data_IF_072043119924
#
_entry.id   IF_072043119924
#
_cell.length_a   1.000
_cell.length_b   1.000
_cell.length_c   1.000
_cell.angle_alpha   90.00
_cell.angle_beta   90.00
_cell.angle_gamma   90.00
#
_symmetry.space_group_name_H-M   'P 1'
#
loop_
_entity.id
_entity.type
_entity.pdbx_description
1 polymer ?
#
# COMPACT_ATOMS: atom_id res chain seq x y z
N UNK A 1 -7.84 -27.35 31.01
CA UNK A 1 -7.92 -26.28 29.87
C UNK A 1 -6.88 -25.19 30.04
N UNK A 2 -6.14 -25.39 28.44
CA UNK A 2 -4.84 -25.76 28.70
C UNK A 2 -4.42 -24.22 27.43
N UNK A 3 -2.73 -23.79 27.83
CA UNK A 3 -2.39 -22.48 27.15
C UNK A 3 -3.35 -21.82 25.95
N UNK A 4 -3.54 -23.13 24.64
CA UNK A 4 -3.99 -22.78 23.60
C UNK A 4 -5.63 -21.47 23.79
N UNK A 5 -6.35 -21.39 25.24
CA UNK A 5 -7.05 -20.74 25.27
C UNK A 5 -6.98 -19.39 25.26
N UNK A 6 -5.55 -19.12 26.17
CA UNK A 6 -5.12 -17.84 26.30
C UNK A 6 -4.48 -17.40 25.27
N UNK A 7 -4.05 -17.68 24.09
CA UNK A 7 -3.41 -17.61 22.88
C UNK A 7 -4.26 -16.95 21.84
N UNK A 8 -5.69 -17.42 21.97
CA UNK A 8 -6.70 -16.99 21.25
C UNK A 8 -6.87 -15.84 21.53
N UNK A 9 -7.27 -15.67 22.84
CA UNK A 9 -7.31 -14.42 23.74
C UNK A 9 -7.17 -12.43 22.72
N UNK A 10 -5.19 -13.10 22.22
CA UNK A 10 -4.99 -11.95 21.70
C UNK A 10 -5.18 -11.58 20.38
N UNK A 11 -6.32 -12.18 19.78
CA UNK A 11 -6.95 -11.74 18.48
C UNK A 11 -8.27 -11.48 18.90
N UNK A 12 -8.74 -11.03 20.14
CA UNK A 12 -9.91 -10.36 20.64
C UNK A 12 -9.62 -8.62 20.41
N UNK A 13 -8.27 -8.66 20.29
CA UNK A 13 -7.94 -7.13 20.99
C UNK A 13 -8.07 -6.44 19.49
N UNK A 14 -8.91 -5.19 20.29
CA UNK A 14 -9.42 -4.40 19.01
C UNK A 14 -8.27 -3.53 18.36
N UNK A 15 -7.24 -4.26 18.67
CA UNK A 15 -6.04 -3.85 17.37
C UNK A 15 -5.91 -4.61 16.90
N UNK A 16 -5.89 -5.67 16.72
CA UNK A 16 -5.87 -7.04 16.01
C UNK A 16 -6.88 -6.44 14.80
N UNK A 17 -8.06 -5.62 15.10
CA UNK A 17 -9.04 -5.42 13.44
C UNK A 17 -8.44 -4.21 13.13
N UNK A 18 -7.29 -3.32 13.60
CA UNK A 18 -7.54 -2.17 13.23
C UNK A 18 -6.50 -2.67 12.15
N UNK A 19 -5.04 -3.40 12.77
CA UNK A 19 -4.04 -3.84 11.85
C UNK A 19 -4.43 -4.79 10.77
N UNK A 20 -5.16 -5.13 11.01
CA UNK A 20 -6.08 -6.17 9.76
C UNK A 20 -6.54 -5.40 8.87
N UNK A 21 -7.44 -3.99 8.76
CA UNK A 21 -7.54 -2.97 8.51
C UNK A 21 -6.51 -2.30 7.69
N UNK A 22 -5.24 -2.13 8.51
CA UNK A 22 -4.35 -1.79 7.78
C UNK A 22 -3.27 -2.67 6.78
N UNK A 23 -3.28 -3.83 6.56
CA UNK A 23 -3.54 -5.23 5.64
C UNK A 23 -4.13 -4.80 4.70
N UNK A 24 -5.72 -4.35 4.58
CA UNK A 24 -6.35 -4.54 3.94
C UNK A 24 -6.31 -3.20 2.66
N UNK A 25 -5.35 -2.25 3.13
CA UNK A 25 -5.53 -0.79 2.98
C UNK A 25 -4.00 -1.07 2.00
N UNK A 26 -3.41 -1.62 2.67
CA UNK A 26 -2.04 -2.05 1.74
C UNK A 26 -1.79 -2.64 0.63
N UNK A 27 -2.73 -3.99 0.60
CA UNK A 27 -2.95 -4.94 -0.25
C UNK A 27 -3.96 -4.30 -1.53
N UNK A 28 -4.59 -3.49 -1.62
CA UNK A 28 -5.94 -2.80 -2.13
C UNK A 28 -5.24 -2.35 -3.26
N UNK A 29 -4.27 -1.62 -3.27
CA UNK A 29 -3.50 -1.03 -4.64
C UNK A 29 -3.25 -2.23 -5.50
N UNK A 30 -2.69 -3.58 -5.19
CA UNK A 30 -2.37 -4.38 -5.99
C UNK A 30 -3.84 -4.80 -6.76
N UNK A 31 -4.67 -4.69 -6.32
CA UNK A 31 -5.97 -5.15 -7.17
C UNK A 31 -5.68 -4.21 -8.35
N UNK A 32 -5.58 -3.24 -8.43
CA UNK A 32 -5.30 -2.03 -9.30
C UNK A 32 -4.20 -2.89 -10.50
N UNK A 33 -2.89 -2.80 -10.34
CA UNK A 33 -2.14 -2.85 -10.69
C UNK A 33 -1.61 -4.16 -11.92
N UNK A 34 -2.33 -5.50 -10.36
CA UNK A 34 -1.87 -6.89 -10.25
C UNK A 34 -3.07 -7.13 -11.26
N UNK A 35 -4.52 -7.44 -10.80
CA UNK A 35 -5.46 -8.41 -11.21
C UNK A 35 -5.95 -6.96 -12.23
N UNK A 36 -6.54 -5.72 -12.44
CA UNK A 36 -7.22 -5.43 -13.00
C UNK A 36 -6.39 -5.01 -13.85
N UNK A 37 -5.26 -4.38 -14.41
CA UNK A 37 -4.35 -3.88 -15.15
C UNK A 37 -4.11 -5.15 -16.38
N UNK A 38 -3.82 -6.34 -15.59
CA UNK A 38 -3.40 -7.75 -16.20
C UNK A 38 -4.60 -8.01 -17.37
N UNK A 39 -5.79 -8.45 -16.57
CA UNK A 39 -6.81 -8.40 -17.31
C UNK A 39 -7.59 -7.80 -18.48
N UNK A 40 -7.58 -6.21 -17.75
CA UNK A 40 -7.63 -5.15 -18.62
C UNK A 40 -7.00 -5.49 -20.28
N UNK A 41 -5.70 -5.55 -20.11
CA UNK A 41 -4.26 -5.59 -21.09
C UNK A 41 -5.15 -6.89 -21.91
N UNK A 42 -5.03 -7.80 -21.10
CA UNK A 42 -5.45 -9.14 -22.40
C UNK A 42 -6.65 -9.27 -23.02
N UNK A 43 -7.85 -8.46 -22.52
CA UNK A 43 -9.30 -8.38 -23.27
C UNK A 43 -8.86 -7.18 -24.37
N UNK A 44 -7.61 -6.00 -24.24
CA UNK A 44 -7.22 -5.54 -25.15
C UNK A 44 -6.75 -6.16 -26.02
N UNK A 45 -6.35 -7.65 -26.01
CA UNK A 45 -5.52 -7.99 -27.22
C UNK A 45 -3.97 -8.02 -27.12
N UNK A 46 -3.52 -7.57 -25.97
CA UNK A 46 -2.24 -7.31 -26.05
C UNK A 46 -1.59 -8.51 -25.69
N UNK A 47 -0.20 -9.05 -26.17
CA UNK A 47 0.13 -10.23 -25.72
C UNK A 47 0.84 -10.11 -24.28
N UNK A 48 0.89 -11.74 -24.31
CA UNK A 48 1.05 -12.45 -23.21
C UNK A 48 3.08 -11.73 -22.55
N UNK A 49 3.39 -11.27 -23.59
CA UNK A 49 5.03 -10.89 -23.41
C UNK A 49 4.70 -9.36 -23.11
N UNK A 50 4.37 -8.63 -23.61
CA UNK A 50 3.73 -6.84 -23.47
C UNK A 50 3.00 -7.00 -21.81
N UNK A 51 2.22 -8.05 -21.53
CA UNK A 51 1.53 -7.68 -20.06
C UNK A 51 3.06 -7.93 -19.07
N UNK A 52 3.71 -9.24 -19.46
CA UNK A 52 4.73 -9.95 -18.48
C UNK A 52 5.98 -8.01 -18.45
N UNK A 53 6.15 -7.24 -19.56
CA UNK A 53 6.59 -6.01 -19.47
C UNK A 53 5.81 -5.26 -18.44
N UNK A 54 4.98 -5.45 -18.76
CA UNK A 54 4.15 -4.29 -18.17
C UNK A 54 4.40 -4.64 -16.05
N UNK A 55 3.98 -5.97 -15.70
CA UNK A 55 4.28 -6.28 -14.70
C UNK A 55 6.38 -5.23 -14.04
N UNK A 56 6.63 -4.94 -15.07
CA UNK A 56 8.10 -4.43 -14.08
C UNK A 56 7.83 -3.60 -13.25
N UNK A 57 6.68 -2.19 -13.38
CA UNK A 57 5.58 -1.88 -12.18
C UNK A 57 6.30 -2.10 -11.28
N UNK A 58 6.23 -3.82 -10.94
CA UNK A 58 6.68 -3.98 -9.45
C UNK A 58 7.69 -3.72 -8.95
N UNK A 59 8.83 -3.91 -9.68
CA UNK A 59 10.38 -3.92 -9.38
C UNK A 59 9.92 -2.51 -7.93
N UNK A 60 9.24 -1.51 -7.80
CA UNK A 60 9.58 -0.64 -7.17
C UNK A 60 9.49 -0.83 -5.82
N UNK A 61 8.69 -1.85 -5.59
CA UNK A 61 8.15 -2.65 -4.36
C UNK A 61 9.68 -3.67 -3.67
N UNK A 62 10.39 -3.46 -4.44
CA UNK A 62 11.60 -4.33 -4.23
C UNK A 62 12.97 -3.76 -3.43
N UNK A 63 12.52 -2.22 -4.28
CA UNK A 63 13.29 -1.12 -3.43
C UNK A 63 12.95 -0.05 -2.85
N UNK A 64 11.49 -0.25 -2.59
CA UNK A 64 11.01 0.95 -1.42
C UNK A 64 11.88 1.04 -0.24
N UNK A 65 12.34 -0.06 0.10
CA UNK A 65 13.46 0.63 1.75
C UNK A 65 14.31 2.04 1.44
N UNK A 66 14.83 2.22 -0.08
CA UNK A 66 15.53 3.03 -0.38
C UNK A 66 15.20 4.26 0.27
N UNK A 67 14.10 4.82 -0.04
CA UNK A 67 13.34 5.74 -0.08
C UNK A 67 12.64 6.02 1.56
N UNK A 68 12.38 4.75 2.49
CA UNK A 68 11.92 5.08 3.73
C UNK A 68 12.33 5.73 4.66
N UNK A 69 14.05 6.44 4.41
CA UNK A 69 14.01 7.27 5.90
C UNK A 69 13.39 8.56 5.03
N UNK A 70 13.16 8.47 4.69
CA UNK A 70 12.86 9.89 4.22
C UNK A 70 11.04 10.15 4.66
N UNK A 71 10.17 9.04 4.06
CA UNK A 71 8.86 8.66 5.11
C UNK A 71 9.06 8.95 6.34
N UNK A 72 10.24 8.56 7.07
CA UNK A 72 10.08 8.28 8.49
C UNK A 72 10.26 9.72 8.91
N UNK A 73 11.46 10.11 8.23
CA UNK A 73 11.58 12.19 8.81
C UNK A 73 10.76 13.02 8.42
N UNK A 74 10.36 12.87 6.89
CA UNK A 74 9.68 13.85 6.30
C UNK A 74 8.35 14.20 7.21
N UNK A 75 7.93 15.34 7.05
CA UNK A 75 6.45 15.66 7.69
C UNK A 75 5.93 16.26 6.20
N UNK A 76 4.50 15.95 6.49
CA UNK A 76 3.85 16.65 5.49
C UNK A 76 3.20 18.28 6.18
N UNK A 77 3.59 19.09 5.65
CA UNK A 77 2.82 20.32 6.27
C UNK A 77 0.92 19.57 6.01
N UNK A 78 0.56 20.76 6.96
CA UNK A 78 -1.15 20.98 7.10
C UNK A 78 -1.50 19.17 7.32
N UNK A 79 -1.50 18.48 7.10
CA UNK A 79 -1.42 17.11 7.16
C UNK A 79 -1.30 16.46 8.23
N UNK A 80 0.15 16.68 8.72
CA UNK A 80 0.55 16.34 9.93
C UNK A 80 0.23 17.03 11.21
N UNK A 81 -0.56 17.74 11.30
CA UNK A 81 -1.79 18.80 12.30
C UNK A 81 -2.99 18.01 12.89
N UNK A 82 -3.37 17.41 11.48
CA UNK A 82 -4.65 17.13 12.12
C UNK A 82 -4.66 15.74 12.33
N UNK A 83 -3.94 14.39 11.65
CA UNK A 83 -3.62 13.28 11.40
C UNK A 83 -2.61 12.77 12.18
N UNK A 84 -1.25 13.25 12.32
CA UNK A 84 -0.13 12.91 12.66
C UNK A 84 1.01 12.44 11.42
N UNK A 85 2.10 11.60 12.02
CA UNK A 85 3.11 11.42 10.62
C UNK A 85 3.01 10.21 9.95
N UNK A 86 2.30 9.64 10.28
CA UNK A 86 2.62 8.50 9.50
C UNK A 86 0.94 8.27 8.33
N UNK A 87 0.04 8.50 9.27
CA UNK A 87 -1.69 9.00 8.19
C UNK A 87 -1.85 9.49 7.05
N UNK A 88 -0.82 10.97 7.43
CA UNK A 88 -0.83 11.99 6.65
C UNK A 88 0.01 11.55 5.35
N UNK A 89 1.19 10.77 5.13
CA UNK A 89 1.76 9.95 4.54
C UNK A 89 0.70 9.01 3.57
N UNK A 90 -0.36 8.00 4.62
CA UNK A 90 -1.07 7.01 3.80
C UNK A 90 -2.03 8.01 3.09
N UNK A 91 -2.47 8.85 3.48
CA UNK A 91 -3.78 9.59 2.73
C UNK A 91 -2.91 10.22 1.60
N UNK A 92 -2.02 10.93 1.74
CA UNK A 92 -1.32 11.82 0.53
C UNK A 92 -1.00 10.63 -0.88
N UNK A 93 -0.20 9.38 -0.54
CA UNK A 93 -0.49 8.40 -1.24
C UNK A 93 -1.64 7.83 -1.46
N UNK A 94 -2.44 7.84 -0.80
CA UNK A 94 -4.09 7.20 -1.01
C UNK A 94 -4.43 8.13 -2.38
N UNK A 95 -4.45 9.34 -1.59
CA UNK A 95 -5.39 10.46 -2.90
C UNK A 95 -4.63 10.40 -4.21
N UNK A 96 -2.90 10.61 -4.40
CA UNK A 96 -2.52 10.26 -5.74
C UNK A 96 -2.89 8.71 -6.42
N UNK A 97 -2.85 7.87 -5.77
CA UNK A 97 -3.50 6.28 -6.15
C UNK A 97 -4.45 6.85 -6.81
N UNK A 98 -5.89 7.15 -6.49
CA UNK A 98 -7.24 7.65 -6.43
C UNK A 98 -6.88 8.62 -7.80
N UNK A 99 -6.80 9.62 -7.86
CA UNK A 99 -6.21 10.63 -8.86
C UNK A 99 -5.65 9.78 -10.12
N UNK A 100 -4.60 8.88 -10.00
CA UNK A 100 -4.11 7.92 -11.33
C UNK A 100 -4.86 7.33 -11.85
N UNK A 101 -6.33 6.85 -10.50
CA UNK A 101 -6.95 5.57 -10.96
C UNK A 101 -8.17 6.38 -12.14
N UNK A 102 -8.61 7.64 -11.55
CA UNK A 102 -9.53 8.75 -12.74
C UNK A 102 -8.97 8.96 -13.97
N UNK A 103 -7.54 9.13 -13.83
CA UNK A 103 -7.14 9.28 -15.49
C UNK A 103 -6.73 7.39 -15.76
N UNK A 104 -6.57 6.87 -15.17
CA UNK A 104 -6.27 5.67 -16.04
C UNK A 104 -7.87 5.15 -16.51
N UNK A 105 -8.72 5.00 -16.29
CA UNK A 105 -10.06 5.09 -16.95
C UNK A 105 -10.66 5.62 -18.11
N UNK A 106 -9.90 6.84 -18.28
CA UNK A 106 -9.75 7.57 -19.56
C UNK A 106 -8.84 7.45 -20.81
N UNK A 107 -7.82 6.26 -20.66
CA UNK A 107 -6.92 6.24 -21.46
C UNK A 107 -7.49 4.97 -22.15
N UNK A 108 -7.12 5.39 -23.17
CA UNK A 108 -6.97 3.93 -24.60
C UNK A 108 -5.89 3.50 -24.16
N UNK A 109 -5.84 1.99 -23.97
CA UNK A 109 -4.75 1.20 -24.06
C UNK A 109 -3.43 0.89 -25.44
N UNK A 110 -4.57 0.22 -26.31
CA UNK A 110 -4.31 0.11 -27.37
C UNK A 110 -3.13 1.05 -28.48
N UNK A 111 -3.92 2.44 -28.37
CA UNK A 111 -3.03 3.63 -28.26
C UNK A 111 -2.21 4.54 -27.65
N UNK A 112 -2.28 4.26 -26.36
CA UNK A 112 -0.97 4.75 -25.48
C UNK A 112 -0.63 4.18 -24.21
N UNK A 113 -0.46 2.77 -24.35
CA UNK A 113 0.20 1.76 -23.50
C UNK A 113 1.55 2.20 -22.83
N UNK A 114 2.67 3.34 -23.32
CA UNK A 114 3.30 3.58 -22.66
C UNK A 114 2.76 4.59 -21.45
N UNK A 115 1.63 5.25 -21.52
CA UNK A 115 0.87 6.37 -20.73
C UNK A 115 0.46 5.22 -19.58
N UNK A 116 -0.11 4.48 -20.12
CA UNK A 116 -0.65 3.74 -18.88
C UNK A 116 -0.03 2.21 -18.13
N UNK A 117 1.68 2.25 -18.99
CA UNK A 117 2.71 1.46 -17.47
C UNK A 117 3.00 2.93 -17.24
N UNK A 118 3.07 4.11 -17.07
CA UNK A 118 3.33 5.00 -16.37
C UNK A 118 2.67 6.09 -15.36
N UNK A 119 1.25 5.47 -15.72
CA UNK A 119 0.45 5.81 -14.31
C UNK A 119 0.37 4.65 -13.44
N UNK A 120 0.59 3.26 -14.26
CA UNK A 120 0.83 2.08 -13.21
C UNK A 120 1.94 1.68 -12.13
N UNK A 121 3.10 2.88 -13.04
CA UNK A 121 3.69 2.67 -12.12
C UNK A 121 4.03 4.11 -11.07
N UNK A 122 3.36 4.73 -11.18
CA UNK A 122 2.89 6.20 -10.64
C UNK A 122 2.10 5.14 -9.14
N UNK A 123 1.44 4.74 -9.30
CA UNK A 123 0.35 3.66 -8.28
C UNK A 123 1.05 2.95 -7.92
N UNK A 124 2.12 2.14 -8.12
CA UNK A 124 3.01 1.32 -8.02
C UNK A 124 3.92 1.82 -6.80
N UNK A 125 4.39 3.04 -7.06
CA UNK A 125 5.64 3.85 -6.39
C UNK A 125 4.83 4.77 -5.29
N UNK A 126 3.47 5.01 -5.14
CA UNK A 126 2.77 5.53 -3.69
C UNK A 126 2.34 4.35 -3.21
N UNK A 127 2.18 3.11 -3.91
CA UNK A 127 1.29 2.02 -2.99
C UNK A 127 2.45 1.68 -2.33
N UNK A 128 4.11 1.17 -2.81
CA UNK A 128 5.03 1.12 -2.29
C UNK A 128 5.82 2.05 -1.07
N UNK A 129 4.87 3.02 -1.01
CA UNK A 129 4.63 4.61 -0.21
C UNK A 129 4.75 4.37 0.97
N UNK A 130 3.22 3.45 0.78
CA UNK A 130 1.77 3.62 1.35
C UNK A 130 2.59 2.85 2.31
N UNK A 131 3.12 1.28 1.68
CA UNK A 131 2.98 0.73 2.43
C UNK A 131 4.19 0.64 3.72
N UNK A 132 5.24 1.34 3.48
CA UNK A 132 6.01 1.89 4.35
C UNK A 132 5.00 2.70 5.68
N UNK A 133 4.91 3.65 5.64
CA UNK A 133 4.01 4.34 6.23
C UNK A 133 3.21 3.70 6.97
N UNK A 134 2.94 2.43 6.49
CA UNK A 134 1.31 1.05 6.83
C UNK A 134 1.93 0.37 7.86
N UNK A 135 3.61 -0.32 7.72
CA UNK A 135 4.12 -1.02 8.48
C UNK A 135 4.86 -0.16 9.52
N UNK A 136 5.08 1.07 9.91
CA UNK A 136 5.58 1.65 10.63
C UNK A 136 4.48 2.11 11.55
N UNK A 137 3.14 2.43 11.17
CA UNK A 137 1.76 2.74 11.61
C UNK A 137 1.38 1.56 12.59
N UNK A 138 1.56 0.41 12.44
CA UNK A 138 1.35 -0.99 12.35
C UNK A 138 2.39 -1.59 13.78
N UNK A 139 3.40 -0.75 13.71
CA UNK A 139 4.62 -0.89 14.62
C UNK A 139 4.09 -0.11 15.61
N UNK A 140 3.86 1.00 15.55
CA UNK A 140 3.47 1.73 16.48
C UNK A 140 2.17 1.68 17.57
N UNK A 141 1.06 0.64 16.83
CA UNK A 141 -0.25 0.35 17.30
C UNK A 141 0.11 -0.84 18.73
N UNK A 142 1.46 -1.33 18.56
CA UNK A 142 1.72 -2.32 19.92
C UNK A 142 3.06 -2.17 20.71
N UNK A 143 2.60 -2.26 21.95
CA UNK A 143 4.10 -1.82 22.64
C UNK A 143 4.92 -2.93 22.37
N UNK A 144 6.11 -2.39 22.76
CA UNK A 144 7.53 -3.10 22.76
C UNK A 144 8.01 -4.37 23.36
N UNK A 145 6.86 -3.98 24.83
CA UNK A 145 7.21 -5.16 25.93
C UNK A 145 5.74 -6.45 25.78
N UNK A 146 5.05 -6.33 24.76
CA UNK A 146 4.00 -7.16 24.47
C UNK A 146 4.34 -8.01 22.58
N UNK A 147 5.38 -8.76 23.39
CA UNK A 147 5.71 -10.02 22.35
C UNK A 147 4.70 -10.46 21.45
N UNK A 148 3.45 -11.58 21.78
CA UNK A 148 2.35 -12.09 21.87
C UNK A 148 2.04 -11.68 20.91
N UNK A 149 1.44 -10.11 21.38
CA UNK A 149 0.29 -9.23 20.38
C UNK A 149 1.17 -8.60 19.03
N UNK A 150 2.35 -8.40 19.15
CA UNK A 150 3.06 -7.70 17.74
C UNK A 150 3.58 -9.35 16.95
N UNK A 151 3.26 -10.29 17.42
CA UNK A 151 3.49 -11.72 16.49
C UNK A 151 1.90 -12.23 15.76
N UNK A 152 0.60 -12.04 16.93
CA UNK A 152 -0.04 -11.67 16.18
C UNK A 152 -0.51 -10.43 15.48
N UNK A 153 -0.58 -9.46 15.87
CA UNK A 153 -0.41 -8.19 15.00
C UNK A 153 0.42 -8.39 13.18
N UNK A 154 1.39 -8.94 13.25
CA UNK A 154 2.01 -9.55 12.24
C UNK A 154 1.45 -10.21 11.07
N UNK A 155 0.63 -11.04 12.10
CA UNK A 155 -0.41 -12.29 11.55
C UNK A 155 -1.54 -11.53 10.86
N UNK A 156 -1.97 -10.61 11.49
CA UNK A 156 -3.06 -9.80 11.05
C UNK A 156 -2.63 -8.93 9.75
N UNK A 157 -1.65 -8.35 9.67
CA UNK A 157 -1.29 -7.56 8.60
C UNK A 157 -1.52 -8.55 7.50
N UNK A 158 -0.59 -9.79 7.36
CA UNK A 158 -0.34 -10.15 6.67
C UNK A 158 -1.75 -11.06 6.02
N UNK A 159 -2.66 -11.55 6.65
CA UNK A 159 -4.05 -11.94 6.69
C UNK A 159 -4.78 -10.75 5.98
N UNK A 160 -4.57 -9.16 6.44
CA UNK A 160 -5.21 -8.26 6.00
C UNK A 160 -5.17 -7.81 4.71
N UNK A 161 -3.42 -8.08 4.46
CA UNK A 161 -3.17 -7.70 3.11
C UNK A 161 -3.67 -9.11 2.10
N UNK A 162 -3.76 -10.25 2.40
CA UNK A 162 -4.24 -10.80 1.04
C UNK A 162 -5.91 -10.78 0.87
N UNK A 163 -6.40 -10.29 2.01
CA UNK A 163 -7.50 -10.07 2.34
C UNK A 163 -7.93 -8.71 1.27
N UNK A 164 -7.39 -7.58 1.42
CA UNK A 164 -7.08 -6.69 0.94
C UNK A 164 -7.34 -6.96 -1.07
N UNK A 165 -6.30 -7.76 -1.16
CA UNK A 165 -5.59 -8.29 -2.67
C UNK A 165 -6.52 -9.02 -3.05
N UNK A 166 -7.09 -10.23 -2.47
CA UNK A 166 -7.87 -11.14 -3.24
C UNK A 166 -8.97 -10.43 -3.28
N UNK A 167 -10.13 -10.61 -2.16
CA UNK A 167 -11.14 -10.19 -2.01
C UNK A 167 -11.88 -8.88 -3.26
N UNK A 168 -10.41 -7.79 -3.15
CA UNK A 168 -10.89 -6.85 -4.28
C UNK A 168 -10.31 -7.09 -5.62
N UNK A 169 -9.73 -7.98 -5.98
CA UNK A 169 -9.90 -9.30 -6.98
C UNK A 169 -10.49 -9.79 -7.48
N UNK A 170 -11.22 -10.70 -6.65
CA UNK A 170 -12.49 -10.99 -6.83
C UNK A 170 -13.62 -10.18 -7.02
N UNK A 171 -13.51 -8.92 -6.63
CA UNK A 171 -14.89 -8.27 -6.92
C UNK A 171 -14.29 -7.18 -8.47
N UNK A 172 -13.22 -7.27 -8.20
CA UNK A 172 -13.14 -6.63 -9.81
C UNK A 172 -13.45 -7.51 -11.02
N UNK A 173 -12.90 -8.81 -10.58
CA UNK A 173 -13.05 -9.56 -11.65
C UNK A 173 -14.82 -9.80 -12.13
N UNK A 174 -15.30 -10.40 -11.19
CA UNK A 174 -16.97 -10.63 -11.38
C UNK A 174 -17.92 -9.32 -11.74
N UNK A 175 -17.20 -8.09 -11.11
CA UNK A 175 -17.62 -6.84 -11.79
C UNK A 175 -18.26 -6.51 -13.00
N UNK A 176 -16.34 -6.78 -13.29
CA UNK A 176 -15.82 -6.58 -15.00
C UNK A 176 -16.87 -7.51 -15.64
N UNK A 177 -17.03 -8.34 -15.33
CA UNK A 177 -17.39 -9.76 -16.09
C UNK A 177 -19.02 -9.56 -16.17
N UNK A 178 -19.87 -9.22 -15.11
CA UNK A 178 -21.33 -8.60 -15.16
C UNK A 178 -21.58 -7.92 -16.03
N UNK A 179 -20.99 -6.55 -15.70
CA UNK A 179 -20.90 -5.65 -16.78
C UNK A 179 -20.90 -5.43 -18.07
N UNK A 180 -19.76 -6.93 -18.42
CA UNK A 180 -19.72 -6.83 -19.95
C UNK A 180 -21.11 -7.43 -19.95
N UNK A 181 -21.57 -8.64 -19.32
CA UNK A 181 -22.38 -9.43 -19.67
C UNK A 181 -23.79 -8.42 -19.69
N UNK A 182 -23.83 -7.67 -19.16
CA UNK A 182 -24.78 -6.35 -19.26
C UNK A 182 -24.75 -5.60 -20.51
N UNK A 183 -24.04 -5.92 -21.21
CA UNK A 183 -23.60 -5.07 -22.71
C UNK A 183 -23.01 -3.44 -22.49
N UNK A 184 -22.58 -3.58 -20.91
CA UNK A 184 -22.11 -2.34 -21.06
C UNK A 184 -20.53 -1.88 -21.78
N UNK A 185 -20.45 -1.04 -22.28
CA UNK A 185 -18.84 -0.86 -23.70
C UNK A 185 -18.42 -0.06 -22.34
N UNK A 186 -18.04 0.34 -21.86
CA UNK A 186 -17.08 1.04 -20.88
C UNK A 186 -16.62 0.26 -19.35
N UNK A 187 -17.03 -0.92 -19.23
CA UNK A 187 -17.14 -1.72 -18.42
C UNK A 187 -16.01 -2.02 -17.03
N UNK A 188 -15.09 -1.90 -17.97
CA UNK A 188 -13.69 -1.55 -17.03
C UNK A 188 -13.57 0.12 -16.45
N UNK A 189 -14.10 0.87 -17.58
CA UNK A 189 -13.89 2.47 -16.73
C UNK A 189 -14.81 2.13 -15.26
N UNK A 190 -15.96 1.79 -15.27
CA UNK A 190 -16.89 1.46 -14.41
C UNK A 190 -16.18 0.46 -12.98
N UNK A 191 -15.33 -0.39 -13.48
CA UNK A 191 -14.79 -1.18 -12.64
C UNK A 191 -14.10 -0.75 -11.76
N UNK A 192 -12.99 0.16 -12.67
CA UNK A 192 -11.96 1.00 -11.68
C UNK A 192 -12.41 2.33 -10.96
N UNK A 193 -13.74 2.45 -11.32
CA UNK A 193 -14.54 3.45 -10.41
C UNK A 193 -15.11 2.95 -9.51
N UNK A 194 -15.55 2.05 -9.12
CA UNK A 194 -16.03 0.89 -8.31
C UNK A 194 -14.94 0.84 -7.16
N UNK A 195 -13.46 0.27 -7.98
CA UNK A 195 -12.68 0.40 -6.99
C UNK A 195 -12.04 1.43 -6.32
N UNK A 196 -12.18 2.47 -7.34
CA UNK A 196 -11.40 3.93 -6.58
C UNK A 196 -12.66 4.39 -5.27
N UNK A 197 -13.49 3.84 -5.39
CA UNK A 197 -15.19 4.09 -4.48
C UNK A 197 -14.34 2.92 -3.31
N UNK A 198 -14.04 2.25 -3.58
CA UNK A 198 -13.47 1.12 -2.21
C UNK A 198 -12.63 1.68 -1.64
N UNK A 199 -11.27 1.99 -2.71
CA UNK A 199 -9.96 2.69 -2.14
C UNK A 199 -10.34 4.06 -1.44
N UNK A 200 -11.30 4.85 -2.04
CA UNK A 200 -12.04 6.14 -0.75
C UNK A 200 -12.43 5.59 0.15
N UNK A 201 -13.21 4.96 0.40
CA UNK A 201 -13.93 4.12 1.82
C UNK A 201 -12.79 3.56 2.86
N UNK A 202 -11.54 3.11 2.09
CA UNK A 202 -10.68 2.74 2.58
C UNK A 202 -9.99 3.48 3.95
N UNK A 203 -9.87 4.93 2.81
CA UNK A 203 -8.86 6.32 3.99
C UNK A 203 -9.66 6.61 4.53
N UNK A 204 -11.41 6.43 4.50
CA UNK A 204 -12.49 6.85 5.61
C UNK A 204 -12.36 5.74 6.57
N UNK A 205 -11.75 4.20 6.42
CA UNK A 205 -11.73 3.56 7.43
C UNK A 205 -10.35 3.67 8.33
N UNK A 206 -9.46 4.16 7.93
CA UNK A 206 -8.06 4.39 7.93
C UNK A 206 -8.28 5.80 9.21
N UNK A 207 -8.78 6.32 9.07
CA UNK A 207 -9.21 7.75 10.72
C UNK A 207 -9.72 7.37 11.34
N UNK A 208 -10.02 5.58 11.60
CA UNK A 208 -10.29 4.88 12.88
C UNK A 208 -8.83 4.27 13.81
N UNK A 209 -7.99 4.55 12.60
CA UNK A 209 -6.67 3.83 13.45
C UNK A 209 -6.26 5.22 14.46
N UNK A 210 -5.70 5.10 15.99
CA UNK A 210 -5.26 6.16 16.32
C UNK A 210 -3.86 6.25 15.73
N UNK A 211 -3.44 7.46 15.53
CA UNK A 211 -1.65 7.40 16.12
C UNK A 211 -1.44 8.28 17.11
N UNK A 212 -0.26 7.60 17.69
CA UNK A 212 0.35 8.55 18.59
C UNK A 212 0.03 10.03 18.73
N UNK A 213 -0.48 11.08 19.70
CA UNK A 213 -0.08 12.21 18.66
C UNK A 213 0.85 13.07 18.88
N UNK A 214 1.61 13.84 17.90
CA UNK A 214 3.00 14.06 17.69
C UNK A 214 3.56 15.13 18.62
N UNK A 215 3.98 14.98 19.30
CA UNK A 215 5.10 15.22 20.16
C UNK A 215 5.50 16.91 19.79
N UNK A 216 4.61 18.16 19.84
CA UNK A 216 4.91 19.29 19.31
C UNK A 216 6.58 19.45 19.30
N UNK A 217 7.41 19.45 20.32
CA UNK A 217 8.63 19.96 20.41
C UNK A 217 9.32 18.99 19.65
N UNK A 218 9.24 17.93 19.20
CA UNK A 218 9.63 16.61 17.48
C UNK A 218 10.45 17.67 16.76
N UNK A 219 11.47 18.17 16.80
CA UNK A 219 12.34 19.49 15.75
C UNK A 219 12.42 18.64 14.60
N UNK A 220 12.06 19.68 13.31
CA UNK A 220 12.41 19.09 11.83
C UNK A 220 13.60 18.79 11.98
N UNK A 221 14.37 17.70 11.89
CA UNK A 221 15.60 17.28 11.41
C UNK A 221 15.70 17.39 10.21
N UNK A 222 17.23 17.81 10.24
CA UNK A 222 17.48 17.75 8.44
C UNK A 222 17.69 16.56 7.75
N UNK A 223 17.09 16.76 6.66
CA UNK A 223 17.05 15.11 5.97
C UNK A 223 18.26 14.80 5.48
N UNK A 224 18.83 16.03 5.03
CA UNK A 224 20.20 15.56 4.93
C UNK A 224 21.70 14.76 5.34
N UNK A 225 21.59 15.09 6.57
CA UNK A 225 22.36 14.23 7.52
C UNK A 225 21.74 12.66 8.08
N UNK A 226 20.52 12.66 7.69
CA UNK A 226 19.60 11.60 8.18
C UNK A 226 19.59 10.29 7.07
N UNK A 227 20.05 10.72 5.77
CA UNK A 227 19.95 9.79 4.60
C UNK A 227 21.43 9.46 4.69
N UNK A 228 22.13 10.73 4.77
CA UNK A 228 23.75 10.77 4.58
C UNK A 228 23.99 8.97 5.66
N UNK A 229 23.68 9.71 6.78
CA UNK A 229 23.98 8.40 7.70
C UNK A 229 24.13 7.06 7.59
N UNK A 230 22.13 6.75 7.24
CA UNK A 230 21.35 5.73 6.68
C UNK A 230 22.06 4.98 5.66
N UNK A 231 22.18 5.60 4.51
CA UNK A 231 22.58 5.17 3.64
C UNK A 231 24.41 4.13 4.12
N UNK A 232 24.74 5.23 4.81
CA UNK A 232 26.21 4.52 5.76
C UNK A 232 26.19 3.40 6.19
N UNK A 233 24.97 3.83 7.23
CA UNK A 233 24.81 2.37 7.96
C UNK A 233 24.54 1.20 7.41
N UNK A 234 23.54 1.32 6.58
CA UNK A 234 22.80 0.30 5.93
C UNK A 234 23.11 -0.28 4.71
N UNK A 235 23.72 0.34 4.21
CA UNK A 235 24.18 -0.44 2.96
C UNK A 235 25.86 -0.41 2.56
N UNK A 236 26.49 0.75 3.34
CA UNK A 236 28.01 0.84 2.80
C UNK A 236 28.44 -0.57 3.87
N UNK A 237 28.44 -0.24 5.31
CA UNK A 237 28.60 -0.87 6.42
C UNK A 237 28.62 -2.05 6.56
N UNK A 238 27.30 -2.87 5.83
CA UNK A 238 27.16 -4.35 5.72
C UNK A 238 28.10 -4.79 4.33
N UNK A 239 28.06 -3.91 3.69
CA UNK A 239 28.90 -4.22 2.12
C UNK A 239 29.99 -4.17 2.26
N UNK A 240 30.19 -2.93 2.69
CA UNK A 240 32.13 -3.05 3.25
C UNK A 240 32.33 -4.51 4.02
N UNK A 241 31.42 -4.69 5.14
CA UNK A 241 31.96 -6.09 5.88
C UNK A 241 32.03 -7.17 5.31
N UNK A 242 31.11 -7.41 4.25
CA UNK A 242 31.19 -8.37 3.39
C UNK A 242 32.42 -8.68 3.11
N UNK A 243 32.69 -7.42 2.23
CA UNK A 243 34.27 -7.74 1.37
C UNK A 243 35.46 -7.61 2.17
N UNK A 244 35.50 -7.47 3.50
CA UNK A 244 36.65 -7.99 4.61
C UNK A 244 36.57 -8.92 5.46
N UNK A 245 35.92 -9.95 4.70
CA UNK A 245 36.39 -11.56 5.11
C UNK A 245 36.25 -12.03 4.05
#
# INVERSE_FOLDING_TARGET
MTKANNSLKVYKDIRMAKIFLLGIISGFPWVLIATGLSLWLKEEGLSRSTIGWAGLIFSVYAINFLWAPIIDNLKIPFLFLRFGRRKSWIILCQMIIFLSLLAWGQIDPTNNLHVIIGVGLIIAIFSATQDIAIDALRIEQVKKQEKEVMAAGAAMAVIGWWTGYKVGGVVALYLAEALQEMGFENYWEITFSVLCCILFLSCLALLTVKEATPNPDTQIGSLAPTVVNWVSETVVKPLTSFFRN
#
